data_IF_158836360816
#
_entry.id   IF_158836360816
#
_cell.length_a   1.000
_cell.length_b   1.000
_cell.length_c   1.000
_cell.angle_alpha   90.00
_cell.angle_beta   90.00
_cell.angle_gamma   90.00
#
_symmetry.space_group_name_H-M   'P 1'
#
loop_
_entity.id
_entity.type
_entity.pdbx_description
1 polymer ?
#
# COMPACT_ATOMS: atom_id res chain seq x y z
N UNK A 1 62.97 -8.46 -16.10
CA UNK A 1 63.06 -9.85 -15.22
C UNK A 1 62.72 -9.91 -13.98
N UNK A 2 61.89 -11.02 -13.37
CA UNK A 2 61.46 -11.90 -13.94
C UNK A 2 60.31 -12.16 -13.07
N UNK A 3 59.03 -12.73 -13.89
CA UNK A 3 57.76 -13.14 -13.47
C UNK A 3 58.21 -14.62 -13.35
N UNK A 4 57.22 -15.01 -11.93
CA UNK A 4 56.61 -16.33 -11.90
C UNK A 4 55.66 -16.43 -12.18
N UNK A 5 55.04 -17.47 -13.40
CA UNK A 5 54.03 -18.24 -13.83
C UNK A 5 53.07 -19.01 -13.04
N UNK A 6 52.19 -19.26 -13.40
CA UNK A 6 51.38 -20.47 -13.33
C UNK A 6 51.22 -20.91 -11.67
N UNK A 7 50.23 -21.43 -11.19
CA UNK A 7 49.25 -22.15 -10.58
C UNK A 7 47.94 -22.96 -11.16
N UNK A 8 47.82 -23.48 -12.02
CA UNK A 8 46.71 -24.14 -12.77
C UNK A 8 45.99 -25.20 -11.48
N UNK A 9 44.83 -25.36 -11.31
CA UNK A 9 43.89 -25.65 -10.42
C UNK A 9 42.51 -25.98 -10.71
N UNK A 10 42.25 -27.03 -11.84
CA UNK A 10 40.99 -27.19 -12.28
C UNK A 10 40.50 -28.21 -11.04
N UNK A 11 39.43 -28.07 -9.91
CA UNK A 11 38.54 -28.76 -9.61
C UNK A 11 37.49 -28.62 -9.73
N UNK A 12 36.92 -29.66 -11.11
CA UNK A 12 35.58 -29.95 -11.45
C UNK A 12 34.88 -30.34 -10.07
N UNK A 13 33.66 -29.85 -9.87
CA UNK A 13 32.83 -30.33 -8.91
C UNK A 13 31.77 -30.74 -9.57
N UNK A 14 31.33 -31.99 -9.48
CA UNK A 14 30.15 -32.43 -10.14
C UNK A 14 29.24 -31.97 -10.01
N UNK A 15 27.93 -32.50 -10.55
CA UNK A 15 26.18 -32.18 -10.26
C UNK A 15 25.95 -32.82 -9.28
N UNK A 16 24.85 -32.54 -8.93
CA UNK A 16 24.02 -33.28 -8.37
C UNK A 16 22.70 -32.79 -8.69
N UNK A 17 20.84 -33.93 -8.68
CA UNK A 17 20.86 -33.78 -9.87
C UNK A 17 19.11 -32.70 -9.18
N UNK A 18 18.71 -32.55 -10.36
CA UNK A 18 17.10 -31.72 -10.44
C UNK A 18 15.44 -32.53 -10.05
N UNK A 19 15.17 -32.28 -8.82
CA UNK A 19 13.90 -32.41 -8.86
C UNK A 19 13.07 -31.73 -8.78
N UNK A 20 11.54 -32.10 -9.25
CA UNK A 20 10.47 -31.57 -10.68
C UNK A 20 9.85 -30.65 -10.55
N UNK A 21 9.76 -29.78 -11.35
CA UNK A 21 8.42 -28.37 -11.22
C UNK A 21 6.99 -28.73 -10.58
N UNK A 22 6.59 -27.92 -9.99
CA UNK A 22 5.11 -27.77 -9.91
C UNK A 22 5.08 -26.20 -10.25
N UNK A 23 4.43 -26.67 -11.61
CA UNK A 23 3.63 -25.74 -12.44
C UNK A 23 1.95 -25.84 -12.59
N UNK A 24 1.25 -25.25 -11.64
CA UNK A 24 -0.22 -25.07 -11.99
C UNK A 24 -0.50 -24.39 -13.17
N UNK A 25 -0.79 -25.09 -14.35
CA UNK A 25 -1.14 -24.96 -15.49
C UNK A 25 -3.00 -24.81 -15.09
N UNK A 26 -3.55 -23.50 -15.86
CA UNK A 26 -5.10 -23.43 -15.89
C UNK A 26 -5.08 -23.74 -17.23
N UNK A 27 -5.72 -24.75 -17.85
CA UNK A 27 -5.99 -25.03 -19.65
C UNK A 27 -7.97 -24.69 -19.39
N UNK A 28 -7.91 -23.99 -19.81
CA UNK A 28 -9.33 -24.08 -20.54
C UNK A 28 -9.87 -25.12 -21.66
N UNK A 29 -10.38 -25.86 -21.38
CA UNK A 29 -10.91 -26.95 -22.75
C UNK A 29 -12.30 -26.97 -22.84
N UNK A 30 -12.68 -26.46 -24.01
CA UNK A 30 -13.62 -26.57 -24.41
C UNK A 30 -14.34 -27.45 -25.57
N UNK A 31 -14.72 -28.65 -25.27
CA UNK A 31 -15.30 -29.45 -25.59
C UNK A 31 -16.06 -29.35 -26.68
N UNK A 32 -16.45 -29.83 -28.20
CA UNK A 32 -17.26 -29.57 -29.00
C UNK A 32 -17.57 -31.01 -30.02
N UNK A 33 -18.87 -31.32 -30.04
CA UNK A 33 -19.25 -32.37 -31.16
C UNK A 33 -19.53 -33.57 -30.74
N UNK A 34 -20.78 -34.47 -31.13
CA UNK A 34 -21.99 -34.34 -32.30
C UNK A 34 -23.15 -35.62 -31.83
N UNK A 35 -24.15 -35.54 -32.53
CA UNK A 35 -25.10 -36.04 -32.42
C UNK A 35 -24.75 -37.70 -33.30
N UNK A 36 -25.49 -38.64 -32.39
CA UNK A 36 -25.37 -39.93 -33.92
C UNK A 36 -27.24 -40.12 -33.79
N UNK A 37 -27.46 -40.32 -34.83
CA UNK A 37 -28.81 -40.95 -35.38
C UNK A 37 -29.24 -42.01 -35.12
N UNK A 38 -30.57 -42.41 -34.52
CA UNK A 38 -30.85 -43.76 -35.08
C UNK A 38 -32.21 -43.67 -35.03
N UNK A 39 -32.64 -44.05 -36.51
CA UNK A 39 -34.28 -44.03 -36.85
C UNK A 39 -34.86 -45.23 -36.87
N UNK A 40 -36.36 -45.27 -36.00
CA UNK A 40 -37.53 -46.12 -36.06
C UNK A 40 -39.05 -45.52 -37.00
N UNK A 41 -39.76 -46.04 -37.42
CA UNK A 41 -40.93 -46.22 -38.42
C UNK A 41 -42.07 -45.17 -37.79
N UNK A 42 -43.04 -44.63 -38.46
CA UNK A 42 -43.99 -43.79 -38.06
C UNK A 42 -45.80 -44.39 -38.31
N UNK A 43 -45.62 -44.91 -37.40
CA UNK A 43 -47.46 -44.98 -37.09
C UNK A 43 -47.52 -44.96 -35.41
N UNK A 44 -47.83 -43.62 -34.79
CA UNK A 44 -48.66 -43.33 -33.91
C UNK A 44 -48.25 -42.12 -33.27
N UNK A 45 -47.87 -41.00 -33.61
CA UNK A 45 -47.20 -39.65 -32.82
C UNK A 45 -48.18 -38.73 -32.99
N UNK A 46 -49.19 -38.40 -33.86
CA UNK A 46 -50.11 -37.29 -34.08
C UNK A 46 -50.48 -36.78 -32.83
N UNK A 47 -51.29 -37.88 -31.94
CA UNK A 47 -51.94 -37.68 -30.61
C UNK A 47 -51.01 -37.39 -29.68
N UNK A 48 -50.07 -38.03 -29.26
CA UNK A 48 -48.45 -37.83 -28.23
C UNK A 48 -47.98 -36.35 -28.21
N UNK A 49 -48.13 -35.96 -29.45
CA UNK A 49 -47.10 -34.85 -29.46
C UNK A 49 -47.90 -33.72 -29.05
N UNK A 50 -49.31 -33.84 -29.63
CA UNK A 50 -50.51 -32.99 -29.17
C UNK A 50 -49.98 -32.49 -27.35
N UNK A 51 -50.38 -33.69 -26.68
CA UNK A 51 -50.25 -34.05 -25.07
C UNK A 51 -49.12 -33.52 -25.08
N UNK A 52 -47.51 -33.40 -25.36
CA UNK A 52 -46.63 -33.37 -25.11
C UNK A 52 -46.17 -32.28 -25.00
N UNK A 53 -46.77 -31.40 -26.31
CA UNK A 53 -46.55 -29.91 -26.48
C UNK A 53 -47.66 -28.90 -25.14
N UNK A 54 -48.99 -29.64 -25.25
CA UNK A 54 -49.53 -29.31 -24.15
C UNK A 54 -49.11 -29.17 -22.25
N UNK A 55 -48.38 -30.32 -22.10
CA UNK A 55 -48.26 -30.04 -21.13
C UNK A 55 -46.09 -29.63 -20.89
N UNK A 56 -45.73 -29.40 -21.83
CA UNK A 56 -44.96 -28.62 -22.05
C UNK A 56 -44.71 -27.39 -21.66
N UNK A 57 -46.14 -26.88 -22.83
CA UNK A 57 -46.40 -25.55 -22.18
C UNK A 57 -46.95 -25.05 -21.37
N UNK A 58 -47.89 -26.38 -20.40
CA UNK A 58 -48.57 -25.65 -19.18
C UNK A 58 -47.41 -25.82 -18.36
N UNK A 59 -46.58 -26.63 -18.26
CA UNK A 59 -45.07 -26.72 -17.07
C UNK A 59 -44.36 -25.25 -17.13
N UNK A 60 -44.54 -24.59 -19.05
CA UNK A 60 -43.82 -23.34 -19.16
C UNK A 60 -44.30 -22.31 -18.14
N UNK A 61 -45.64 -22.43 -18.57
CA UNK A 61 -46.52 -21.40 -17.49
C UNK A 61 -46.77 -21.00 -15.94
N UNK A 62 -46.38 -22.46 -15.47
CA UNK A 62 -46.94 -22.43 -14.63
C UNK A 62 -45.62 -22.35 -13.76
N UNK A 63 -44.22 -22.21 -14.46
CA UNK A 63 -42.70 -21.86 -14.10
C UNK A 63 -43.00 -20.64 -14.11
N UNK A 64 -43.17 -20.06 -15.49
CA UNK A 64 -43.27 -18.37 -15.16
C UNK A 64 -44.00 -17.93 -13.89
N UNK A 65 -45.21 -18.23 -14.33
CA UNK A 65 -45.97 -17.83 -13.10
C UNK A 65 -45.17 -18.21 -11.13
N UNK A 66 -44.49 -18.57 -11.68
CA UNK A 66 -43.91 -19.03 -10.16
C UNK A 66 -42.37 -17.93 -10.13
N UNK A 67 -42.21 -17.77 -11.05
CA UNK A 67 -41.01 -17.00 -10.97
C UNK A 67 -41.46 -15.31 -10.94
N UNK A 68 -42.76 -15.05 -11.35
CA UNK A 68 -43.21 -13.73 -10.93
C UNK A 68 -43.77 -13.74 -9.95
N UNK A 69 -44.23 -14.41 -8.93
CA UNK A 69 -44.49 -14.44 -8.00
C UNK A 69 -43.77 -14.01 -6.68
N UNK A 70 -42.69 -14.89 -6.85
CA UNK A 70 -41.16 -15.02 -6.51
C UNK A 70 -40.53 -13.47 -6.70
N UNK A 71 -40.54 -13.24 -7.72
CA UNK A 71 -40.10 -11.63 -8.06
C UNK A 71 -40.71 -10.67 -7.03
N UNK A 72 -42.18 -10.78 -7.38
CA UNK A 72 -42.79 -9.60 -6.20
C UNK A 72 -42.96 -10.20 -5.17
N UNK A 73 -42.85 -10.93 -4.70
CA UNK A 73 -42.63 -10.98 -2.75
C UNK A 73 -41.05 -10.82 -2.63
N UNK A 74 -40.25 -10.66 -3.26
CA UNK A 74 -38.42 -10.27 -3.00
C UNK A 74 -38.27 -9.43 -2.88
N UNK A 75 -39.19 -8.43 -4.01
CA UNK A 75 -39.47 -7.12 -4.45
C UNK A 75 -39.97 -6.27 -2.91
N UNK A 76 -41.79 -7.05 -2.81
CA UNK A 76 -42.20 -6.45 -1.39
C UNK A 76 -41.31 -6.60 -0.26
N UNK A 77 -40.69 -7.74 0.04
CA UNK A 77 -40.04 -7.57 0.96
C UNK A 77 -38.55 -6.40 1.52
N UNK A 78 -37.67 -6.71 0.24
CA UNK A 78 -37.15 -5.16 0.14
C UNK A 78 -37.65 -4.41 0.30
N UNK A 79 -38.79 -3.95 -0.42
CA UNK A 79 -39.27 -2.46 0.14
C UNK A 79 -39.87 -2.09 1.46
N UNK A 80 -40.08 -3.10 2.01
CA UNK A 80 -40.10 -3.18 3.69
C UNK A 80 -39.15 -2.96 4.30
N UNK A 81 -38.22 -3.67 3.94
CA UNK A 81 -37.18 -3.62 4.52
C UNK A 81 -36.17 -2.02 4.66
N UNK A 82 -36.72 -1.29 3.59
CA UNK A 82 -36.16 -0.19 3.16
C UNK A 82 -37.03 0.77 4.24
N UNK A 83 -38.36 0.21 4.11
CA UNK A 83 -39.40 1.33 4.96
C UNK A 83 -39.31 1.10 6.42
N UNK A 84 -38.86 0.42 6.71
CA UNK A 84 -38.18 0.08 8.19
C UNK A 84 -36.79 0.42 8.41
N UNK A 85 -35.76 0.56 7.42
CA UNK A 85 -34.43 1.29 8.33
C UNK A 85 -35.24 2.57 7.44
N UNK A 86 -35.55 3.63 6.66
CA UNK A 86 -35.96 4.62 7.22
C UNK A 86 -36.55 5.76 8.12
N UNK A 87 -37.53 4.14 9.07
CA UNK A 87 -38.24 4.52 10.05
C UNK A 87 -37.31 4.31 11.17
N UNK A 88 -36.67 3.81 11.55
CA UNK A 88 -35.63 4.04 11.91
C UNK A 88 -34.24 4.65 12.05
N UNK A 89 -34.14 5.07 10.96
CA UNK A 89 -33.35 6.58 11.12
C UNK A 89 -33.70 7.67 11.28
N UNK A 90 -35.12 7.69 10.63
CA UNK A 90 -36.01 9.07 11.30
C UNK A 90 -36.19 8.90 13.08
N UNK A 91 -36.34 7.57 13.61
CA UNK A 91 -36.63 7.81 15.00
C UNK A 91 -35.24 7.59 15.34
N UNK A 92 -34.48 7.53 14.87
CA UNK A 92 -32.76 7.83 15.57
C UNK A 92 -32.81 9.66 15.86
N UNK A 93 -32.94 10.02 14.77
CA UNK A 93 -32.49 11.79 14.04
C UNK A 93 -33.65 12.04 15.14
N UNK A 94 -34.97 12.03 15.53
CA UNK A 94 -35.80 12.46 16.54
C UNK A 94 -35.06 12.57 17.62
N UNK A 95 -34.43 10.86 17.89
CA UNK A 95 -33.99 10.78 19.46
C UNK A 95 -32.89 12.01 19.52
N UNK A 96 -31.66 11.78 18.18
CA UNK A 96 -30.42 12.75 17.96
C UNK A 96 -30.87 14.40 18.81
N UNK A 97 -32.30 14.86 18.07
CA UNK A 97 -32.43 15.93 17.93
C UNK A 97 -33.24 16.46 19.36
N UNK A 98 -34.01 15.65 20.33
CA UNK A 98 -34.67 15.47 21.43
C UNK A 98 -33.26 15.23 22.63
N UNK A 99 -32.22 14.26 22.09
CA UNK A 99 -30.48 14.34 23.36
C UNK A 99 -30.02 15.85 23.20
N UNK A 100 -29.98 16.37 21.60
CA UNK A 100 -29.61 17.90 21.74
C UNK A 100 -30.29 18.61 22.22
N UNK A 101 -31.75 18.59 22.06
CA UNK A 101 -32.24 19.78 22.44
C UNK A 101 -32.16 19.55 24.20
N UNK A 102 -32.51 18.26 24.63
CA UNK A 102 -32.00 18.02 26.24
C UNK A 102 -30.63 18.79 26.87
N UNK A 103 -30.08 18.47 25.94
CA UNK A 103 -28.42 18.91 26.42
C UNK A 103 -28.22 20.39 26.24
N UNK A 104 -28.97 21.15 25.03
CA UNK A 104 -28.47 22.43 25.61
C UNK A 104 -29.21 23.62 26.15
N UNK A 105 -30.50 22.57 26.91
CA UNK A 105 -30.79 23.18 28.00
C UNK A 105 -29.92 23.05 29.64
N UNK A 106 -29.15 22.48 29.29
CA UNK A 106 -28.47 21.45 30.54
C UNK A 106 -26.67 22.61 30.57
N UNK A 107 -26.76 24.00 31.35
CA UNK A 107 -25.33 24.72 31.11
C UNK A 107 -24.16 23.77 31.20
N UNK A 108 -23.87 23.36 30.07
CA UNK A 108 -22.74 22.40 30.12
C UNK A 108 -21.43 22.84 30.16
N UNK A 109 -20.96 23.47 31.49
CA UNK A 109 -19.76 23.49 31.49
C UNK A 109 -18.47 22.38 30.95
N UNK A 110 -18.18 22.87 29.56
CA UNK A 110 -17.14 21.67 29.56
C UNK A 110 -17.36 20.97 28.72
N UNK A 111 -17.99 19.86 27.52
CA UNK A 111 -17.72 19.57 26.56
C UNK A 111 -17.37 19.98 25.16
N UNK A 112 -15.84 20.59 25.52
CA UNK A 112 -14.73 20.45 24.54
C UNK A 112 -14.81 19.53 23.59
N UNK A 113 -15.53 19.98 22.02
CA UNK A 113 -15.27 19.05 20.77
C UNK A 113 -13.95 18.75 20.73
N UNK A 114 -13.38 17.40 20.55
CA UNK A 114 -11.89 17.12 20.36
C UNK A 114 -11.22 17.83 19.28
N UNK A 115 -11.87 18.48 18.43
CA UNK A 115 -11.60 19.93 17.79
C UNK A 115 -10.84 20.90 18.33
N UNK A 116 -12.18 21.24 19.34
CA UNK A 116 -11.30 22.55 19.81
C UNK A 116 -10.55 22.21 21.10
N UNK A 117 -10.05 20.96 21.44
CA UNK A 117 -9.38 20.66 22.53
C UNK A 117 -8.13 20.74 21.53
N UNK A 118 -7.81 19.94 20.13
CA UNK A 118 -6.87 20.19 19.70
C UNK A 118 -6.68 21.63 19.21
N UNK A 119 -7.25 22.37 18.66
CA UNK A 119 -7.25 24.21 18.21
C UNK A 119 -6.27 24.69 19.89
N UNK A 120 -7.20 24.30 20.71
CA UNK A 120 -6.00 24.88 22.17
C UNK A 120 -4.95 24.62 22.21
N UNK A 121 -4.80 23.15 21.84
CA UNK A 121 -3.40 22.88 22.03
C UNK A 121 -2.14 23.22 21.22
N UNK A 122 -2.75 23.75 19.77
CA UNK A 122 -2.30 23.86 18.42
C UNK A 122 -1.65 25.60 19.11
N UNK A 123 -2.80 26.33 19.49
CA UNK A 123 -2.42 27.75 20.02
C UNK A 123 -1.18 28.18 20.88
N UNK A 124 -1.10 26.64 21.95
CA UNK A 124 0.05 26.81 22.60
C UNK A 124 1.25 26.12 22.54
N UNK A 125 1.23 25.75 20.95
CA UNK A 125 2.79 25.30 20.26
C UNK A 125 3.36 25.98 19.96
N UNK A 126 4.20 26.45 20.40
CA UNK A 126 5.51 27.50 19.04
C UNK A 126 5.02 27.05 17.79
N UNK A 127 5.35 27.97 16.64
CA UNK A 127 5.62 27.66 15.79
C UNK A 127 6.34 26.87 15.05
N UNK A 128 6.40 26.10 13.79
CA UNK A 128 7.21 25.07 13.72
C UNK A 128 8.19 25.80 13.10
N UNK A 129 9.70 25.74 13.06
CA UNK A 129 10.73 26.20 12.50
C UNK A 129 10.55 25.74 10.47
N UNK A 130 10.33 26.57 9.89
CA UNK A 130 10.63 26.47 8.77
C UNK A 130 12.37 26.46 7.98
N UNK A 131 11.78 25.12 7.51
CA UNK A 131 13.42 24.32 7.09
C UNK A 131 13.83 25.38 6.27
N UNK A 132 15.02 25.06 6.09
CA UNK A 132 16.03 25.36 4.09
C UNK A 132 15.09 24.62 3.54
N UNK A 133 15.05 24.98 2.33
CA UNK A 133 14.51 24.21 1.13
C UNK A 133 15.58 24.71 0.08
N UNK A 134 16.04 23.93 -0.53
CA UNK A 134 16.73 23.90 -1.96
C UNK A 134 15.76 22.89 -2.85
N UNK A 135 15.39 23.64 -3.48
CA UNK A 135 14.69 22.75 -4.79
C UNK A 135 15.54 22.54 -6.42
N UNK A 136 15.44 21.84 -7.08
CA UNK A 136 15.97 21.89 -8.73
C UNK A 136 15.36 22.87 -9.43
N UNK A 137 16.27 23.49 -10.18
CA UNK A 137 15.83 24.50 -10.97
C UNK A 137 16.58 23.63 -12.72
N UNK A 138 15.73 24.02 -13.79
CA UNK A 138 16.32 23.51 -14.93
C UNK A 138 16.45 21.89 -14.98
N UNK A 139 15.57 21.34 -14.04
CA UNK A 139 15.62 19.33 -13.91
C UNK A 139 17.31 19.42 -13.36
N UNK A 140 17.94 20.20 -12.48
CA UNK A 140 18.96 19.42 -11.92
C UNK A 140 18.69 20.31 -10.47
N UNK A 141 19.04 19.65 -9.25
CA UNK A 141 19.70 19.81 -7.95
C UNK A 141 21.03 19.95 -7.51
N UNK A 142 22.15 20.89 -7.59
CA UNK A 142 23.49 20.86 -7.45
C UNK A 142 23.80 21.35 -5.98
N UNK A 143 24.02 20.78 -4.92
CA UNK A 143 23.63 21.05 -3.81
C UNK A 143 25.47 20.71 -3.11
N UNK A 144 25.61 21.04 -1.97
CA UNK A 144 27.00 20.83 -0.80
C UNK A 144 26.04 21.04 0.41
N UNK A 145 26.51 19.38 0.79
CA UNK A 145 25.79 19.69 2.29
C UNK A 145 26.75 19.40 3.15
N UNK A 146 26.95 19.78 4.55
CA UNK A 146 27.79 19.74 5.46
C UNK A 146 27.70 18.79 6.24
N UNK A 147 28.28 17.93 7.07
CA UNK A 147 27.80 16.97 8.57
C UNK A 147 28.52 17.65 9.46
N UNK A 148 28.01 17.97 10.45
CA UNK A 148 29.08 18.26 11.51
C UNK A 148 28.26 18.04 13.01
N UNK A 149 29.54 17.96 13.69
CA UNK A 149 28.56 17.94 15.63
C UNK A 149 27.87 19.41 16.05
N UNK A 150 26.90 19.47 16.70
CA UNK A 150 25.72 20.47 16.56
C UNK A 150 25.21 20.02 18.15
N UNK A 151 25.38 21.09 18.66
CA UNK A 151 24.73 21.30 20.15
C UNK A 151 23.29 21.24 20.22
N UNK A 152 22.49 20.68 20.09
CA UNK A 152 20.63 21.13 20.48
C UNK A 152 20.48 21.37 22.18
N UNK A 153 19.65 22.63 22.12
CA UNK A 153 19.71 23.42 23.94
C UNK A 153 18.15 23.63 24.08
N UNK A 154 17.92 23.64 22.69
CA UNK A 154 16.09 24.18 22.18
C UNK A 154 15.15 23.54 23.19
N UNK A 155 15.58 22.10 23.71
CA UNK A 155 14.58 21.56 24.53
C UNK A 155 14.42 21.41 25.57
N UNK A 156 13.82 20.49 26.48
CA UNK A 156 14.04 20.41 27.54
C UNK A 156 15.35 19.74 28.53
N UNK A 157 16.42 19.22 27.13
CA UNK A 157 17.79 18.45 27.59
C UNK A 157 18.58 19.09 26.30
N UNK A 158 19.41 19.49 27.00
CA UNK A 158 20.82 19.52 25.64
C UNK A 158 21.22 18.63 25.59
N UNK A 159 22.02 18.64 24.55
CA UNK A 159 23.02 17.08 23.89
C UNK A 159 23.54 17.79 22.72
N UNK A 160 24.48 17.05 22.55
CA UNK A 160 25.44 16.91 21.00
C UNK A 160 25.35 15.93 20.26
N UNK A 161 24.42 16.35 19.23
CA UNK A 161 24.59 15.38 17.82
C UNK A 161 25.05 15.63 16.60
N UNK A 162 25.29 14.56 15.42
CA UNK A 162 25.21 14.92 13.87
C UNK A 162 24.14 15.72 13.50
N UNK A 163 24.43 16.94 12.70
CA UNK A 163 23.42 17.16 11.94
C UNK A 163 23.99 17.98 10.22
N UNK A 164 23.16 18.40 9.35
CA UNK A 164 23.24 18.52 8.27
C UNK A 164 22.72 20.10 8.54
N UNK A 165 23.67 20.79 7.75
CA UNK A 165 24.12 22.25 7.77
C UNK A 165 23.04 23.10 9.24
N UNK A 166 23.81 22.53 10.19
CA UNK A 166 23.49 23.27 11.63
C UNK A 166 22.11 22.83 12.36
N UNK A 167 21.38 22.06 11.60
CA UNK A 167 20.02 21.87 11.79
C UNK A 167 19.44 20.55 12.06
N UNK A 168 18.64 20.26 13.04
CA UNK A 168 17.44 19.09 13.33
C UNK A 168 16.49 19.09 12.98
N UNK A 169 15.68 19.02 11.73
CA UNK A 169 16.29 18.07 10.73
C UNK A 169 16.99 18.68 9.68
N UNK A 170 17.71 18.31 8.67
CA UNK A 170 18.90 18.82 8.07
C UNK A 170 17.65 19.79 6.85
N UNK A 171 18.38 20.46 5.88
CA UNK A 171 17.51 20.84 4.88
C UNK A 171 17.00 19.77 3.55
N UNK A 172 15.56 20.43 3.40
CA UNK A 172 14.88 19.77 2.30
C UNK A 172 15.04 20.10 1.18
N UNK A 173 15.08 18.99 0.61
CA UNK A 173 15.47 19.24 -1.00
C UNK A 173 14.51 18.40 -1.55
N UNK A 174 13.64 19.47 -2.48
CA UNK A 174 12.99 19.44 -3.28
C UNK A 174 13.25 19.08 -4.66
N UNK A 175 12.34 17.92 -4.96
CA UNK A 175 12.58 18.08 -6.53
C UNK A 175 11.67 17.75 -7.25
N UNK A 176 11.50 17.45 -8.67
CA UNK A 176 10.51 16.77 -9.56
C UNK A 176 10.67 15.44 -10.38
N UNK A 177 9.90 14.35 -10.44
CA UNK A 177 10.50 13.08 -11.04
C UNK A 177 11.13 13.99 -12.33
N UNK A 178 12.59 12.66 -12.51
CA UNK A 178 13.37 12.71 -13.76
C UNK A 178 14.18 14.04 -13.67
N UNK A 179 14.53 14.95 -12.49
CA UNK A 179 15.57 15.68 -12.20
C UNK A 179 16.62 14.79 -12.05
N UNK A 180 17.96 15.38 -11.76
CA UNK A 180 19.14 15.28 -11.23
C UNK A 180 19.63 15.39 -9.92
N UNK A 181 20.20 14.88 -9.35
CA UNK A 181 20.19 15.30 -8.00
C UNK A 181 21.98 14.71 -7.64
N UNK A 182 22.53 16.08 -7.52
CA UNK A 182 23.98 15.94 -7.25
C UNK A 182 24.62 17.18 -6.39
N UNK A 183 24.62 15.98 -5.41
CA UNK A 183 25.35 16.62 -3.62
C UNK A 183 26.97 16.42 -3.67
N UNK A 184 27.45 17.17 -3.00
CA UNK A 184 28.58 16.79 -2.87
C UNK A 184 28.65 17.05 -1.15
N UNK A 185 29.19 15.63 -0.22
CA UNK A 185 28.89 15.64 1.07
C UNK A 185 30.31 15.82 1.61
N UNK A 186 30.04 16.81 2.89
CA UNK A 186 31.40 17.60 3.39
C UNK A 186 30.92 16.91 4.60
N UNK A 187 32.33 15.88 4.79
CA UNK A 187 32.07 15.34 6.75
C UNK A 187 33.21 16.08 7.76
N UNK A 188 32.62 17.23 8.59
CA UNK A 188 33.10 17.82 9.42
C UNK A 188 33.37 17.25 10.78
N UNK A 189 33.02 15.93 10.86
CA UNK A 189 32.81 15.25 12.31
C UNK A 189 34.02 15.34 12.65
N UNK A 190 35.25 15.42 11.89
CA UNK A 190 36.57 14.73 12.99
C UNK A 190 37.14 13.75 12.74
N UNK A 191 38.21 13.04 13.23
CA UNK A 191 38.87 11.51 13.23
C UNK A 191 37.77 10.90 14.14
N UNK A 192 38.23 9.75 14.02
CA UNK A 192 37.05 8.21 14.57
C UNK A 192 38.04 8.65 16.18
N UNK A 193 37.94 8.43 17.33
CA UNK A 193 38.39 7.96 18.32
C UNK A 193 38.89 6.77 18.53
N UNK A 194 40.14 6.32 18.47
CA UNK A 194 40.66 4.78 18.52
C UNK A 194 39.76 4.39 19.96
N UNK A 195 39.41 3.29 19.84
CA UNK A 195 38.69 2.47 21.02
C UNK A 195 38.76 1.15 20.65
N UNK A 196 38.74 0.49 22.00
CA UNK A 196 38.59 -0.90 22.02
C UNK A 196 37.66 -1.35 21.62
N UNK A 197 37.45 -1.61 20.39
CA UNK A 197 36.17 -2.15 19.74
C UNK A 197 35.59 -3.93 20.27
N UNK A 198 34.46 -3.75 20.39
CA UNK A 198 34.03 -5.02 20.78
C UNK A 198 32.63 -5.11 19.71
N UNK A 199 33.08 -6.74 19.26
CA UNK A 199 32.07 -7.06 18.56
C UNK A 199 30.56 -6.49 18.82
N UNK A 200 29.61 -5.94 17.67
CA UNK A 200 28.47 -5.64 18.52
C UNK A 200 28.25 -4.40 18.73
N UNK A 201 29.61 -3.35 18.65
CA UNK A 201 29.69 -2.02 19.38
C UNK A 201 29.84 -1.10 18.09
N UNK A 202 29.24 0.19 18.39
CA UNK A 202 29.65 1.47 17.59
C UNK A 202 31.06 1.64 16.98
N UNK A 203 31.10 1.24 15.61
CA UNK A 203 32.10 1.18 15.09
C UNK A 203 32.41 2.95 14.26
N UNK A 204 33.57 3.22 14.89
CA UNK A 204 33.84 4.13 13.24
C UNK A 204 33.00 5.49 13.21
N UNK A 205 32.05 5.95 14.31
CA UNK A 205 30.79 6.71 14.40
C UNK A 205 30.98 7.98 13.23
N UNK A 206 32.17 8.55 13.06
CA UNK A 206 32.32 9.67 12.51
C UNK A 206 32.35 9.21 11.16
N UNK A 207 32.73 8.34 10.30
CA UNK A 207 32.48 7.83 9.03
C UNK A 207 30.96 7.86 8.58
N UNK A 208 30.42 8.60 7.67
CA UNK A 208 29.56 8.67 7.06
C UNK A 208 29.04 9.01 5.75
N UNK A 209 27.84 8.61 5.36
CA UNK A 209 27.24 8.49 3.99
C UNK A 209 25.48 8.99 3.98
N UNK A 210 25.08 9.44 3.13
CA UNK A 210 23.76 9.62 2.70
C UNK A 210 22.81 8.68 2.29
N UNK A 211 21.64 8.25 2.65
CA UNK A 211 21.15 7.10 2.18
C UNK A 211 19.81 8.06 2.28
N UNK A 212 18.99 7.46 0.88
CA UNK A 212 17.59 8.31 0.71
C UNK A 212 16.70 7.49 0.26
N UNK A 213 15.39 7.63 0.85
CA UNK A 213 14.10 6.61 0.19
C UNK A 213 13.55 7.58 -0.68
N UNK A 214 13.20 6.76 -1.55
CA UNK A 214 12.94 6.95 -3.28
C UNK A 214 13.24 7.22 -4.68
N UNK A 215 14.62 6.78 -4.51
CA UNK A 215 15.86 7.23 -5.16
C UNK A 215 15.52 5.25 -6.06
N UNK A 216 15.20 5.58 -7.35
CA UNK A 216 15.31 3.75 -8.29
C UNK A 216 17.06 4.27 -8.50
N UNK A 217 17.43 2.83 -7.96
CA UNK A 217 18.62 2.60 -8.39
C UNK A 217 19.03 1.23 -9.03
N UNK A 218 19.83 1.15 -10.03
CA UNK A 218 19.75 0.11 -11.29
C UNK A 218 20.85 -0.51 -9.94
N UNK A 219 20.41 -2.39 -10.26
CA UNK A 219 21.60 -3.28 -9.38
C UNK A 219 22.89 -3.14 -10.40
N UNK A 220 22.72 -2.74 -11.94
CA UNK A 220 23.88 -3.45 -12.61
C UNK A 220 24.69 -2.25 -12.22
N UNK A 221 26.23 -2.15 -13.42
CA UNK A 221 27.25 -1.33 -13.26
C UNK A 221 27.62 -1.27 -12.15
N UNK A 222 27.88 0.48 -11.73
CA UNK A 222 28.98 0.86 -10.62
C UNK A 222 27.54 1.30 -9.77
N UNK A 223 26.67 1.34 -9.86
CA UNK A 223 25.32 1.93 -8.78
C UNK A 223 25.18 1.12 -8.05
N UNK A 224 24.55 0.21 -7.72
CA UNK A 224 24.45 -0.88 -6.55
C UNK A 224 24.98 -2.45 -6.80
N UNK A 225 26.60 -2.44 -6.95
CA UNK A 225 27.21 -3.52 -6.89
C UNK A 225 28.29 -3.33 -6.06
N UNK A 226 28.08 -4.57 -4.72
CA UNK A 226 28.39 -4.46 -4.02
C UNK A 226 29.66 -5.41 -4.55
N UNK A 227 29.85 -5.82 -5.46
CA UNK A 227 31.20 -6.91 -6.10
C UNK A 227 32.42 -5.61 -7.01
N UNK A 228 32.06 -4.54 -6.97
CA UNK A 228 33.03 -3.69 -8.32
C UNK A 228 33.94 -3.31 -6.73
#
# INVERSE_FOLDING_TARGET
MATPASGDGSRKRAAAPRSPNNSYGTSMFCESKRPDEAAEDPEDDEAKDNEFFLRRGARQLQTQSLHLRRNLACTFVIGVGIVVLLLLSYVHQERQQNLREAGANTQTKGVTSRAELLNQVLQKLPELPTLETRASVNGELNTTITVAEKLVDNGPIAFYTRAYEDSVPGPMLLLKPGDVLNIHLVNNLGPNVAGEWTPNTMHEPNNTNLHFHGMHVDPTGTEDNVFR
#
